data_IF_155662161356
#
_entry.id   IF_155662161356
#
_cell.length_a   1.000
_cell.length_b   1.000
_cell.length_c   1.000
_cell.angle_alpha   90.00
_cell.angle_beta   90.00
_cell.angle_gamma   90.00
#
_symmetry.space_group_name_H-M   'P 1'
#
loop_
_entity.id
_entity.type
_entity.pdbx_description
1 polymer ?
#
# COMPACT_ATOMS: atom_id res chain seq x y z
N UNK A 1 30.33 59.00 -0.71
CA UNK A 1 30.45 57.31 -0.71
C UNK A 1 29.32 56.26 0.12
N UNK A 2 28.69 55.69 -1.15
CA UNK A 2 27.47 54.36 -0.54
C UNK A 2 28.05 53.36 0.76
N UNK A 3 27.26 53.03 1.30
CA UNK A 3 26.75 51.41 1.12
C UNK A 3 25.75 51.20 2.65
N UNK A 4 24.38 51.13 2.18
CA UNK A 4 23.71 50.88 3.34
C UNK A 4 23.78 49.09 3.25
N UNK A 5 23.99 48.61 4.77
CA UNK A 5 23.50 47.33 4.48
C UNK A 5 22.34 46.87 4.84
N UNK A 6 20.85 46.46 4.85
CA UNK A 6 19.62 46.14 5.20
C UNK A 6 20.12 44.27 5.64
N UNK A 7 20.54 43.99 6.29
CA UNK A 7 20.15 42.54 6.50
C UNK A 7 19.28 41.58 7.22
N UNK A 8 18.31 41.97 6.33
CA UNK A 8 16.50 41.09 6.57
C UNK A 8 17.36 39.37 6.82
N UNK A 9 17.22 38.98 8.54
CA UNK A 9 17.25 37.88 8.66
C UNK A 9 15.63 37.37 8.13
N UNK A 10 15.35 36.77 6.40
CA UNK A 10 14.63 35.27 6.41
C UNK A 10 14.36 34.65 7.13
N UNK A 11 13.87 34.20 7.73
CA UNK A 11 13.46 32.94 8.88
C UNK A 11 13.68 31.73 7.24
N UNK A 12 14.00 30.89 7.22
CA UNK A 12 13.98 30.05 6.14
C UNK A 12 13.32 29.13 7.04
N UNK A 13 11.97 29.40 7.30
CA UNK A 13 10.80 28.23 7.49
C UNK A 13 11.52 27.20 6.38
N UNK A 14 12.13 25.85 6.62
CA UNK A 14 12.36 24.64 6.45
C UNK A 14 11.09 24.10 6.59
N UNK A 15 9.95 24.12 5.71
CA UNK A 15 9.14 23.21 5.58
C UNK A 15 9.87 22.35 5.35
N UNK A 16 9.74 20.89 6.21
CA UNK A 16 10.04 19.23 6.15
C UNK A 16 8.80 18.87 5.31
N UNK A 17 9.45 18.83 4.00
CA UNK A 17 8.42 18.36 3.37
C UNK A 17 8.44 16.99 4.11
N UNK A 18 7.77 16.59 4.67
CA UNK A 18 7.74 14.96 4.79
C UNK A 18 7.32 14.28 3.99
N UNK A 19 8.88 13.96 3.01
CA UNK A 19 8.81 13.09 1.89
C UNK A 19 8.61 11.88 2.06
N UNK A 20 7.60 11.66 1.49
CA UNK A 20 6.75 10.30 1.91
C UNK A 20 8.46 9.30 1.54
N UNK A 21 8.88 8.17 2.11
CA UNK A 21 9.37 7.43 2.29
C UNK A 21 9.27 6.51 1.17
N UNK A 22 8.48 6.50 0.90
CA UNK A 22 7.67 5.69 -0.31
C UNK A 22 7.39 6.46 -1.65
N UNK A 23 7.69 7.45 -1.53
CA UNK A 23 7.29 8.33 -2.82
C UNK A 23 7.80 7.89 -4.37
N UNK A 24 8.82 6.55 -3.77
CA UNK A 24 8.90 5.94 -5.64
C UNK A 24 8.85 4.50 -5.32
N UNK A 25 7.46 4.05 -4.22
CA UNK A 25 6.67 3.19 -4.51
C UNK A 25 4.90 3.24 -5.00
N UNK A 26 4.81 3.08 -6.42
CA UNK A 26 3.34 3.29 -7.54
C UNK A 26 2.45 2.63 -6.60
N UNK A 27 1.49 3.06 -7.31
CA UNK A 27 0.04 2.69 -6.69
C UNK A 27 -0.47 1.54 -7.65
N UNK A 28 0.93 0.74 -8.32
CA UNK A 28 0.81 -0.26 -9.04
C UNK A 28 1.06 -1.91 -8.11
N UNK A 29 0.79 -2.99 -8.08
CA UNK A 29 1.61 -3.81 -7.24
C UNK A 29 2.99 -4.26 -8.15
N UNK A 30 3.89 -4.39 -7.16
CA UNK A 30 5.21 -4.80 -7.11
C UNK A 30 5.08 -6.43 -7.68
N UNK A 31 6.34 -6.94 -8.69
CA UNK A 31 6.67 -8.55 -8.93
C UNK A 31 5.66 -9.12 -9.80
N UNK A 32 5.13 -8.73 -10.84
CA UNK A 32 3.82 -9.15 -11.39
C UNK A 32 2.68 -9.64 -10.58
N UNK A 33 2.95 -9.44 -9.08
CA UNK A 33 1.50 -9.83 -8.59
C UNK A 33 0.11 -9.08 -9.23
N UNK A 34 -0.81 -9.24 -9.38
CA UNK A 34 -1.99 -8.79 -9.04
C UNK A 34 -2.58 -8.03 -8.13
N UNK A 35 -2.13 -8.33 -6.92
CA UNK A 35 -2.73 -7.68 -5.86
C UNK A 35 -1.38 -7.17 -4.63
N UNK A 36 -0.97 -6.62 -3.91
CA UNK A 36 0.13 -6.07 -3.20
C UNK A 36 -1.05 -5.84 -1.80
N UNK A 37 -0.46 -6.07 -0.51
CA UNK A 37 0.05 -5.10 0.38
C UNK A 37 0.93 -4.74 0.90
N UNK A 38 0.66 -3.32 1.27
CA UNK A 38 1.78 -2.70 2.06
C UNK A 38 1.43 -2.86 3.46
N UNK A 39 2.85 -3.25 4.55
CA UNK A 39 2.24 -3.16 5.91
C UNK A 39 3.80 -2.06 6.18
N UNK A 40 3.38 -0.98 7.01
CA UNK A 40 4.27 -0.26 7.61
C UNK A 40 4.65 -0.56 8.86
N UNK A 41 5.37 -1.78 9.20
CA UNK A 41 5.56 -2.41 10.40
C UNK A 41 5.66 -1.49 12.22
N UNK A 42 6.75 -0.58 11.61
CA UNK A 42 6.63 0.62 13.06
C UNK A 42 6.56 1.88 12.35
N UNK A 43 5.42 2.87 12.71
CA UNK A 43 5.58 3.87 12.51
C UNK A 43 4.74 4.50 13.86
N UNK A 44 5.45 5.67 14.61
CA UNK A 44 4.82 6.09 15.77
C UNK A 44 3.66 7.03 15.66
N UNK A 45 2.83 7.35 14.27
CA UNK A 45 2.33 8.08 13.75
C UNK A 45 0.88 7.51 12.73
N UNK A 46 1.22 6.11 13.32
CA UNK A 46 -0.08 5.36 12.57
C UNK A 46 -0.65 5.35 10.70
N UNK A 47 0.57 5.53 10.22
CA UNK A 47 -0.10 5.86 9.14
C UNK A 47 -1.11 4.42 8.44
N UNK A 48 -1.91 4.62 7.61
CA UNK A 48 -2.01 3.03 7.13
C UNK A 48 -2.01 2.03 6.83
N UNK A 49 -2.07 0.73 6.09
CA UNK A 49 -1.72 -0.11 5.79
C UNK A 49 -2.18 0.35 4.22
N UNK A 50 -2.06 -0.15 3.30
CA UNK A 50 -1.92 0.04 1.93
C UNK A 50 -2.62 -0.84 1.14
N UNK A 51 -3.78 -1.61 0.56
CA UNK A 51 -3.51 -2.66 -0.41
C UNK A 51 -3.83 -2.09 -2.13
N UNK A 52 -2.85 -2.40 -2.85
CA UNK A 52 -2.65 -2.20 -4.74
C UNK A 52 -2.82 -2.81 -5.31
N UNK A 53 -3.29 -2.84 -6.51
CA UNK A 53 -3.83 -3.72 -7.39
C UNK A 53 -3.98 -3.09 -8.31
N UNK A 54 -4.43 -3.47 -10.02
CA UNK A 54 -4.22 -3.61 -11.25
C UNK A 54 -6.35 -3.36 -11.39
N UNK A 55 -6.61 -2.55 -12.41
CA UNK A 55 -8.14 -2.87 -12.69
C UNK A 55 -7.95 -2.29 -14.38
N UNK A 56 -9.05 -2.41 -14.90
CA UNK A 56 -8.76 -1.73 -16.25
C UNK A 56 -8.67 -0.53 -16.64
N UNK A 57 -8.52 0.59 -15.63
CA UNK A 57 -8.40 1.86 -15.51
C UNK A 57 -6.80 2.27 -14.99
N UNK A 58 -5.99 1.62 -14.47
CA UNK A 58 -4.94 1.51 -14.24
C UNK A 58 -4.65 0.53 -12.73
N UNK A 59 -3.78 1.04 -12.37
CA UNK A 59 -2.90 0.66 -11.21
C UNK A 59 -3.45 1.49 -9.99
N UNK A 60 -4.35 1.13 -8.44
CA UNK A 60 -5.15 2.05 -7.72
C UNK A 60 -4.61 1.58 -6.57
N UNK A 61 -4.53 1.86 -5.15
CA UNK A 61 -3.81 2.41 -3.80
C UNK A 61 -5.30 2.20 -3.06
N UNK A 62 -5.59 1.41 -1.93
CA UNK A 62 -6.87 1.37 -1.30
C UNK A 62 -6.22 1.68 0.35
N UNK A 63 -5.74 2.82 1.15
CA UNK A 63 -5.43 2.91 2.35
C UNK A 63 -6.62 1.85 3.11
N UNK A 64 -6.01 0.85 3.76
CA UNK A 64 -6.30 0.13 4.67
C UNK A 64 -6.60 0.65 6.31
N UNK A 65 -6.94 0.84 7.15
CA UNK A 65 -6.65 1.09 8.41
C UNK A 65 -6.05 0.06 9.03
N UNK A 66 -6.92 0.00 10.38
CA UNK A 66 -6.45 -1.49 11.10
C UNK A 66 -6.97 -3.15 10.66
N UNK A 67 -7.79 -2.44 9.22
CA UNK A 67 -8.47 -3.95 8.85
C UNK A 67 -7.47 -4.78 7.33
N UNK A 68 -6.94 -5.67 7.13
CA UNK A 68 -6.77 -6.33 6.08
C UNK A 68 -7.16 -6.59 5.72
N UNK A 69 -8.69 -6.63 5.76
CA UNK A 69 -9.63 -6.50 3.88
C UNK A 69 -10.13 -5.28 3.84
N UNK A 70 -10.13 -5.19 2.26
CA UNK A 70 -10.98 -3.91 1.66
C UNK A 70 -12.23 -4.51 0.43
N UNK A 71 -12.96 -3.63 0.13
CA UNK A 71 -13.67 -3.46 -0.87
C UNK A 71 -13.08 -3.39 -1.97
N UNK A 72 -12.97 -3.89 -3.24
CA UNK A 72 -12.40 -3.05 -4.38
C UNK A 72 -13.51 -3.68 -5.55
N UNK A 73 -12.65 -3.01 -6.43
CA UNK A 73 -12.86 -3.60 -7.92
C UNK A 73 -12.51 -4.26 -8.84
N UNK A 74 -11.75 -5.60 -8.99
CA UNK A 74 -11.16 -6.37 -9.97
C UNK A 74 -12.11 -6.86 -11.01
N UNK A 75 -11.16 -6.31 -12.33
CA UNK A 75 -11.92 -6.64 -13.68
C UNK A 75 -13.33 -5.98 -13.63
N UNK A 76 -13.44 -4.92 -13.17
CA UNK A 76 -15.14 -4.21 -13.23
C UNK A 76 -16.00 -5.12 -12.45
N UNK A 77 -15.13 -5.96 -11.09
CA UNK A 77 -16.07 -6.83 -10.08
C UNK A 77 -15.88 -6.42 -9.02
N UNK A 78 -16.67 -6.42 -8.01
CA UNK A 78 -16.99 -6.31 -6.73
C UNK A 78 -16.00 -7.12 -6.22
N UNK A 79 -14.92 -7.23 -5.52
CA UNK A 79 -14.47 -8.27 -4.55
C UNK A 79 -14.41 -7.57 -3.04
N UNK A 80 -14.20 -8.60 -2.17
CA UNK A 80 -13.56 -8.20 -0.93
C UNK A 80 -12.33 -8.64 -0.86
N UNK A 81 -10.69 -8.22 -0.99
CA UNK A 81 -9.75 -8.74 -0.54
C UNK A 81 -9.37 -8.84 0.60
N UNK A 82 -9.02 -9.53 1.34
CA UNK A 82 -8.22 -10.08 2.61
C UNK A 82 -6.93 -10.41 2.59
N UNK A 83 -5.64 -10.45 3.80
CA UNK A 83 -4.88 -10.61 4.02
C UNK A 83 -4.96 -11.07 5.63
N UNK A 84 -4.26 -12.37 5.79
CA UNK A 84 -3.96 -13.00 7.15
C UNK A 84 -2.68 -13.24 6.77
N UNK A 85 -1.71 -12.12 7.32
CA UNK A 85 -0.40 -11.74 7.64
C UNK A 85 -0.07 -12.71 8.30
N UNK A 86 -0.51 -13.38 9.56
CA UNK A 86 -0.15 -14.03 10.81
C UNK A 86 -0.27 -15.73 9.94
N UNK A 87 -1.02 -16.03 9.16
CA UNK A 87 -1.25 -17.05 8.26
C UNK A 87 -0.37 -17.25 7.22
N UNK A 88 0.18 -16.31 6.27
CA UNK A 88 1.01 -15.97 5.04
C UNK A 88 -0.48 -16.59 4.30
N UNK A 89 -1.84 -16.36 3.85
CA UNK A 89 -2.78 -16.63 3.18
C UNK A 89 -3.20 -15.26 2.75
N UNK A 90 -3.80 -15.38 1.81
CA UNK A 90 -5.05 -14.40 1.45
C UNK A 90 -6.74 -14.44 0.65
N UNK A 91 -7.18 -13.71 0.61
CA UNK A 91 -8.47 -14.34 0.10
C UNK A 91 -9.21 -13.26 -0.77
N UNK A 92 -9.88 -13.86 -2.11
CA UNK A 92 -10.89 -12.56 -3.16
C UNK A 92 -12.19 -13.42 -3.06
N UNK A 93 -13.45 -12.63 -2.28
CA UNK A 93 -14.81 -13.11 -1.93
C UNK A 93 -15.04 -12.30 -2.99
N UNK A 94 -15.99 -12.84 -4.04
CA UNK A 94 -16.66 -12.20 -5.18
C UNK A 94 -18.19 -12.24 -4.84
N UNK A 95 -18.81 -11.27 -4.21
CA UNK A 95 -19.78 -11.36 -2.94
C UNK A 95 -21.32 -11.22 -4.50
N UNK A 96 -21.53 -11.38 -5.39
CA UNK A 96 -22.15 -11.71 -6.50
C UNK A 96 -22.00 -12.98 -6.91
N UNK A 97 -21.42 -13.79 -6.58
CA UNK A 97 -21.71 -15.38 -7.02
C UNK A 97 -21.09 -16.39 -5.74
N UNK A 98 -20.68 -15.65 -4.42
CA UNK A 98 -20.36 -16.43 -3.89
C UNK A 98 -18.85 -17.27 -4.05
N UNK A 99 -17.98 -16.93 -4.99
CA UNK A 99 -16.89 -17.05 -5.18
C UNK A 99 -15.83 -16.78 -4.44
N UNK A 100 -15.16 -17.96 -3.62
CA UNK A 100 -13.56 -17.66 -2.76
C UNK A 100 -13.04 -18.14 -3.08
N UNK A 101 -11.67 -17.19 -3.21
CA UNK A 101 -10.19 -17.82 -4.12
C UNK A 101 -9.60 -17.71 -3.09
N UNK A 102 -8.54 -18.32 -2.58
CA UNK A 102 -7.66 -18.61 -1.83
C UNK A 102 -6.04 -18.59 -2.31
N UNK A 103 -5.24 -17.71 -1.77
CA UNK A 103 -3.82 -17.66 -1.77
C UNK A 103 -2.56 -17.44 -0.78
N UNK A 104 -1.64 -17.92 -1.14
CA UNK A 104 -0.58 -17.86 -0.35
C UNK A 104 -0.16 -16.76 -0.23
N UNK A 105 0.80 -15.74 0.15
CA UNK A 105 1.39 -14.58 0.09
C UNK A 105 2.58 -14.61 0.25
N UNK A 106 3.17 -13.76 -0.74
CA UNK A 106 4.99 -13.73 -0.35
C UNK A 106 5.42 -12.61 0.11
N UNK A 107 5.96 -12.73 1.52
CA UNK A 107 6.93 -11.54 2.10
C UNK A 107 7.76 -11.19 1.28
N UNK A 108 8.27 -9.70 0.81
CA UNK A 108 9.42 -9.31 0.92
C UNK A 108 9.76 -7.67 2.03
N UNK A 109 10.74 -7.68 2.31
CA UNK A 109 10.96 -6.19 2.96
C UNK A 109 11.23 -5.36 1.95
N UNK A 110 10.29 -3.88 2.48
CA UNK A 110 10.16 -2.80 1.46
C UNK A 110 11.49 -1.86 2.35
N UNK A 111 12.43 -1.71 1.70
CA UNK A 111 13.59 -1.12 2.61
C UNK A 111 13.41 -0.13 2.43
N UNK A 112 13.02 0.72 1.62
CA UNK A 112 12.80 2.39 1.52
C UNK A 112 11.62 2.74 2.18
N UNK A 113 10.97 1.87 2.83
CA UNK A 113 9.23 2.40 3.52
C UNK A 113 9.27 1.55 5.20
N UNK A 114 10.56 0.73 5.29
CA UNK A 114 10.57 0.64 7.36
C UNK A 114 9.23 -0.09 7.25
N UNK A 115 9.16 -1.41 6.12
CA UNK A 115 7.65 -2.12 6.15
C UNK A 115 8.14 -3.40 5.36
N UNK A 116 7.07 -3.99 4.98
CA UNK A 116 6.88 -5.59 4.51
C UNK A 116 5.69 -5.33 3.54
N UNK A 117 6.14 -6.02 2.05
CA UNK A 117 5.42 -5.92 0.72
C UNK A 117 4.98 -7.39 0.95
N UNK A 118 3.34 -7.59 0.88
CA UNK A 118 2.96 -9.12 1.14
C UNK A 118 1.91 -9.32 -0.50
N UNK A 119 2.21 -9.50 -1.27
CA UNK A 119 2.13 -9.69 -2.60
C UNK A 119 1.35 -10.96 -2.76
N UNK A 120 0.10 -11.38 -3.67
CA UNK A 120 -0.67 -12.55 -3.27
C UNK A 120 0.52 -13.24 -4.36
N UNK A 121 0.63 -14.42 -4.27
CA UNK A 121 1.36 -15.44 -4.73
C UNK A 121 0.16 -16.52 -5.74
N UNK A 122 0.89 -17.60 -4.97
CA UNK A 122 -0.38 -19.01 -6.02
C UNK A 122 -1.84 -19.34 -5.11
N UNK A 123 -2.45 -19.18 -5.72
CA UNK A 123 -3.91 -19.80 -5.04
C UNK A 123 -3.98 -21.44 -4.50
N UNK A 124 -4.30 -21.29 -3.64
CA UNK A 124 -4.75 -22.49 -2.86
C UNK A 124 -6.50 -22.77 -2.26
N UNK A 125 -6.54 -24.24 -2.11
CA UNK A 125 -7.49 -24.30 -1.50
C UNK A 125 -8.15 -23.81 -0.62
N UNK A 126 -9.35 -23.17 -0.97
CA UNK A 126 -10.34 -22.21 0.60
C UNK A 126 -10.58 -23.55 2.06
N UNK A 127 -9.59 -23.56 2.45
CA UNK A 127 -10.31 -24.35 3.75
C UNK A 127 -11.23 -23.54 4.27
#
# INVERSE_FOLDING_TARGET
MKFQLLAILAAATTTIASGNPCAGQTDCPDGNAFLDMIDYGLQANGRPRSIRFRDRWGCRAIPTGSSDCVSMWINNRRALACFDTRGYHASLQYPDNNVKLCYNVNVEGAPECTGEIWSVGNEIPCN
#
